data_IF_927072826686
#
_entry.id   IF_927072826686
#
_cell.length_a   1.000
_cell.length_b   1.000
_cell.length_c   1.000
_cell.angle_alpha   90.00
_cell.angle_beta   90.00
_cell.angle_gamma   90.00
#
_symmetry.space_group_name_H-M   'P 1'
#
loop_
_entity.id
_entity.type
_entity.pdbx_description
1 polymer ?
#
# COMPACT_ATOMS: atom_id res chain seq x y z
N UNK A 1 5.33 -27.73 15.54
CA UNK A 1 4.96 -26.60 14.94
C UNK A 1 4.18 -25.97 14.03
N UNK A 2 3.47 -25.37 14.50
CA UNK A 2 2.16 -25.03 14.30
C UNK A 2 2.74 -24.64 12.51
N UNK A 3 1.75 -25.33 11.43
CA UNK A 3 2.51 -25.29 9.78
C UNK A 3 2.36 -23.78 9.55
N UNK A 4 1.72 -22.81 9.47
CA UNK A 4 1.56 -21.16 9.61
C UNK A 4 2.91 -20.56 10.03
N UNK A 5 3.62 -20.97 11.38
CA UNK A 5 4.89 -20.67 11.68
C UNK A 5 6.19 -20.77 10.60
N UNK A 6 6.08 -21.92 9.56
CA UNK A 6 7.29 -22.62 8.81
C UNK A 6 6.66 -21.73 7.15
N UNK A 7 5.17 -21.72 7.58
CA UNK A 7 5.15 -20.79 6.16
C UNK A 7 5.12 -19.44 5.92
N UNK A 8 5.54 -18.53 7.01
CA UNK A 8 5.60 -17.43 7.49
C UNK A 8 7.21 -17.62 7.47
N UNK A 9 8.03 -17.49 7.87
CA UNK A 9 9.47 -17.91 7.71
C UNK A 9 9.95 -18.51 6.11
N UNK A 10 9.64 -19.33 5.21
CA UNK A 10 9.72 -18.85 4.35
C UNK A 10 8.82 -17.89 2.99
N UNK A 11 7.64 -17.60 3.61
CA UNK A 11 7.64 -16.39 2.43
C UNK A 11 8.59 -15.00 3.10
N UNK A 12 9.19 -15.27 4.43
CA UNK A 12 10.18 -14.10 4.87
C UNK A 12 11.03 -14.25 3.90
N UNK A 13 11.88 -15.52 3.89
CA UNK A 13 13.04 -15.63 3.27
C UNK A 13 13.00 -15.40 1.89
N UNK A 14 11.85 -15.71 1.50
CA UNK A 14 11.62 -15.73 -0.44
C UNK A 14 11.68 -14.03 -0.70
N UNK A 15 11.28 -13.17 0.40
CA UNK A 15 11.02 -12.11 0.00
C UNK A 15 12.08 -10.74 0.24
N UNK A 16 13.16 -11.68 1.28
CA UNK A 16 14.49 -10.84 1.00
C UNK A 16 15.58 -10.15 -0.04
N UNK A 17 15.34 -10.72 -1.12
CA UNK A 17 15.57 -10.48 -2.49
C UNK A 17 15.07 -8.88 -2.50
N UNK A 18 13.65 -9.32 -2.59
CA UNK A 18 12.78 -7.64 -2.42
C UNK A 18 13.43 -6.44 -1.66
N UNK A 19 13.50 -7.01 -0.74
CA UNK A 19 13.61 -6.17 0.31
C UNK A 19 15.10 -5.79 -0.14
N UNK A 20 15.42 -6.28 -0.31
CA UNK A 20 17.53 -5.34 -0.80
C UNK A 20 17.47 -4.62 -1.60
N UNK A 21 16.47 -5.59 -2.93
CA UNK A 21 16.49 -4.80 -3.82
C UNK A 21 15.96 -3.14 -3.82
N UNK A 22 15.11 -2.45 -3.12
CA UNK A 22 14.07 -1.92 -2.56
C UNK A 22 15.35 -0.81 -1.89
N UNK A 23 15.63 -1.28 -0.37
CA UNK A 23 16.95 -0.98 0.18
C UNK A 23 18.08 -0.48 -0.09
N UNK A 24 18.34 -0.89 -1.36
CA UNK A 24 20.03 -0.70 -2.74
C UNK A 24 19.38 0.59 -3.48
N UNK A 25 17.94 0.61 -3.71
CA UNK A 25 17.48 1.70 -4.66
C UNK A 25 16.99 3.13 -3.73
N UNK A 26 16.59 2.62 -2.61
CA UNK A 26 16.32 3.83 -1.61
C UNK A 26 17.78 4.48 -1.04
N UNK A 27 19.01 3.28 -0.79
CA UNK A 27 20.17 4.18 -0.57
C UNK A 27 21.05 4.90 -1.70
N UNK A 28 20.77 4.37 -2.95
CA UNK A 28 21.20 4.46 -4.23
C UNK A 28 20.76 6.12 -4.17
N UNK A 29 19.65 6.19 -4.26
CA UNK A 29 18.79 7.78 -4.21
C UNK A 29 19.26 8.73 -3.01
N UNK A 30 19.56 8.08 -2.26
CA UNK A 30 19.80 9.19 -0.71
C UNK A 30 21.15 9.44 -0.86
N UNK A 31 22.23 8.54 -1.31
CA UNK A 31 23.76 9.14 -1.88
C UNK A 31 23.60 10.13 -2.63
N UNK A 32 22.93 10.16 -4.34
CA UNK A 32 22.79 10.80 -5.26
C UNK A 32 22.08 12.05 -4.65
N UNK A 33 21.00 12.24 -3.60
CA UNK A 33 20.90 13.12 -3.43
C UNK A 33 21.56 14.27 -2.09
N UNK A 34 22.53 13.16 -1.62
CA UNK A 34 23.07 14.13 -0.12
C UNK A 34 24.25 14.65 -1.00
N UNK A 35 25.09 13.91 -2.80
CA UNK A 35 25.87 14.46 -3.64
C UNK A 35 25.44 15.91 -4.15
N UNK A 36 24.02 15.81 -4.70
CA UNK A 36 23.60 16.93 -5.08
C UNK A 36 23.40 17.83 -4.34
N UNK A 37 23.40 17.85 -2.70
CA UNK A 37 22.99 19.09 -1.63
C UNK A 37 24.53 19.55 -1.55
N UNK A 38 25.40 18.82 -1.36
CA UNK A 38 27.19 18.85 -1.06
C UNK A 38 27.23 20.18 -2.39
N UNK A 39 26.88 19.79 -3.84
CA UNK A 39 27.13 20.84 -4.81
C UNK A 39 25.98 21.87 -4.83
N UNK A 40 24.74 21.97 -4.50
CA UNK A 40 24.10 23.00 -4.35
C UNK A 40 23.85 24.00 -3.35
N UNK A 41 24.63 23.38 -2.18
CA UNK A 41 25.14 24.34 -0.35
C UNK A 41 23.25 23.88 0.26
N UNK A 42 22.61 22.73 -0.12
CA UNK A 42 21.50 22.73 0.14
C UNK A 42 20.85 21.46 0.72
N UNK A 43 20.00 21.14 1.55
CA UNK A 43 19.76 19.72 2.32
C UNK A 43 18.35 20.02 2.07
N UNK A 44 17.51 20.66 0.99
CA UNK A 44 16.04 21.06 0.40
C UNK A 44 15.45 19.85 -0.32
N UNK A 45 17.02 19.03 -0.97
CA UNK A 45 16.49 18.49 -2.18
C UNK A 45 16.46 16.53 -1.77
N UNK A 46 17.09 16.50 -0.07
CA UNK A 46 17.41 15.52 0.24
C UNK A 46 16.11 14.99 1.23
N UNK A 47 15.60 16.44 1.45
CA UNK A 47 14.15 16.26 2.22
C UNK A 47 13.08 15.94 1.46
N UNK A 48 13.22 16.50 0.08
CA UNK A 48 12.47 16.23 -1.16
C UNK A 48 11.92 14.70 -1.17
N UNK A 49 13.26 14.35 -1.44
CA UNK A 49 13.75 13.04 -1.81
C UNK A 49 12.95 12.14 -0.81
N UNK A 50 13.14 12.07 0.44
CA UNK A 50 13.31 11.32 1.61
C UNK A 50 11.63 10.97 2.15
N UNK A 51 10.84 12.53 2.00
CA UNK A 51 9.11 12.68 1.45
C UNK A 51 8.45 11.97 0.48
N UNK A 52 9.10 12.01 -0.68
CA UNK A 52 9.16 11.17 -2.10
C UNK A 52 9.08 9.74 -1.57
N UNK A 53 10.01 8.87 -0.75
CA UNK A 53 10.73 8.09 -0.76
C UNK A 53 9.40 7.28 0.54
N UNK A 54 9.05 8.37 1.30
CA UNK A 54 8.00 7.80 1.99
C UNK A 54 6.42 7.81 1.46
N UNK A 55 6.47 8.76 0.55
CA UNK A 55 4.80 8.42 -0.75
C UNK A 55 5.00 7.18 -1.51
N UNK A 56 6.66 7.08 -1.92
CA UNK A 56 6.73 5.51 -2.65
C UNK A 56 5.90 4.49 -1.93
N UNK A 57 6.43 4.36 -0.40
CA UNK A 57 5.83 3.14 0.48
C UNK A 57 4.49 2.74 -0.20
N UNK A 58 3.46 3.97 -0.55
CA UNK A 58 2.37 3.57 -0.99
C UNK A 58 2.20 2.43 -1.84
N UNK A 59 3.37 1.63 -2.59
CA UNK A 59 3.13 0.83 -3.90
C UNK A 59 4.13 -0.56 -3.05
N UNK A 60 4.36 -0.40 -2.08
CA UNK A 60 5.49 -1.14 -1.45
C UNK A 60 4.96 -3.01 -0.90
N UNK A 61 3.84 -2.71 -0.16
CA UNK A 61 3.66 -3.74 0.12
C UNK A 61 2.83 -4.73 -1.19
N UNK A 62 1.84 -3.38 -2.18
CA UNK A 62 1.16 -4.11 -3.16
C UNK A 62 2.20 -4.63 -4.13
N UNK A 63 3.00 -4.19 -4.20
CA UNK A 63 4.56 -4.61 -5.34
C UNK A 63 5.17 -5.86 -4.20
N UNK A 64 4.97 -5.60 -3.57
CA UNK A 64 5.72 -7.07 -2.63
C UNK A 64 4.65 -7.87 -2.98
N UNK A 65 3.33 -8.40 -2.97
CA UNK A 65 2.48 -9.16 -2.85
C UNK A 65 2.54 -9.76 -4.80
N UNK A 66 2.44 -8.85 -5.29
CA UNK A 66 2.29 -8.92 -6.72
C UNK A 66 3.63 -9.96 -6.98
N UNK A 67 4.79 -9.75 -6.91
CA UNK A 67 6.02 -10.06 -6.94
C UNK A 67 5.95 -11.31 -6.16
N UNK A 68 5.77 -11.91 -5.24
CA UNK A 68 5.23 -13.11 -3.93
C UNK A 68 4.56 -13.83 -4.93
N UNK A 69 3.37 -13.23 -5.40
CA UNK A 69 2.26 -14.16 -6.27
C UNK A 69 2.72 -14.96 -6.89
N UNK A 70 3.46 -13.71 -8.31
CA UNK A 70 3.75 -13.75 -9.09
C UNK A 70 4.91 -15.48 -9.39
N UNK A 71 6.02 -15.10 -8.28
CA UNK A 71 6.81 -16.53 -7.87
C UNK A 71 5.65 -17.73 -7.60
N UNK A 72 4.94 -17.49 -6.91
CA UNK A 72 4.22 -18.84 -6.51
C UNK A 72 3.10 -19.08 -7.84
N UNK A 73 2.78 -18.23 -8.59
CA UNK A 73 2.15 -18.97 -9.67
C UNK A 73 3.03 -18.92 -10.94
N UNK A 74 4.26 -19.07 -11.14
CA UNK A 74 5.36 -19.59 -12.09
C UNK A 74 5.74 -21.35 -11.45
N UNK A 75 5.42 -21.34 -10.30
CA UNK A 75 6.24 -22.40 -9.26
C UNK A 75 5.12 -23.63 -9.84
N UNK A 76 3.57 -23.14 -9.31
CA UNK A 76 2.84 -23.55 -8.82
C UNK A 76 2.81 -24.35 -8.08
N UNK A 77 3.55 -24.29 -6.95
CA UNK A 77 3.59 -24.32 -5.32
C UNK A 77 2.51 -24.24 -4.52
N UNK A 78 1.28 -23.44 -4.42
CA UNK A 78 0.52 -22.65 -3.94
C UNK A 78 -0.77 -24.11 -4.49
N UNK A 79 -0.89 -24.89 -5.38
CA UNK A 79 -1.27 -26.14 -5.26
C UNK A 79 -1.34 -27.22 -4.70
N UNK A 80 0.14 -27.25 -4.20
CA UNK A 80 0.82 -28.20 -3.08
C UNK A 80 0.94 -27.96 -1.77
N UNK A 81 0.12 -26.81 -1.71
CA UNK A 81 0.42 -26.62 -0.12
C UNK A 81 -1.21 -27.09 0.73
N UNK A 82 -0.80 -27.82 1.52
CA UNK A 82 -1.71 -28.14 2.59
C UNK A 82 -2.77 -27.66 3.17
N UNK A 83 -2.08 -26.02 3.12
CA UNK A 83 -2.41 -25.13 3.93
C UNK A 83 -3.71 -24.51 3.17
N UNK A 84 -4.96 -24.13 3.83
CA UNK A 84 -5.85 -23.43 3.01
C UNK A 84 -5.37 -21.88 2.37
N UNK A 85 -6.45 -21.26 1.63
CA UNK A 85 -5.70 -20.45 1.19
C UNK A 85 -5.81 -19.17 1.80
N UNK A 86 -6.70 -19.01 2.64
CA UNK A 86 -6.62 -17.85 3.76
C UNK A 86 -5.31 -17.67 4.40
N UNK A 87 -4.35 -19.07 4.77
CA UNK A 87 -3.35 -18.80 5.32
C UNK A 87 -2.42 -18.62 4.62
N UNK A 88 -2.38 -19.07 3.50
CA UNK A 88 -1.17 -18.94 2.66
C UNK A 88 -1.26 -17.61 1.96
N UNK A 89 -2.53 -16.73 1.84
CA UNK A 89 -2.42 -15.10 1.88
C UNK A 89 -2.52 -14.15 3.00
N UNK A 90 -2.48 -14.59 4.14
CA UNK A 90 -1.88 -14.01 5.15
C UNK A 90 -1.11 -14.03 5.34
N UNK A 91 -0.13 -15.07 5.54
CA UNK A 91 1.37 -15.18 5.43
C UNK A 91 2.21 -14.22 4.69
N UNK A 92 2.04 -14.29 3.39
CA UNK A 92 2.34 -13.49 2.52
C UNK A 92 2.15 -11.78 2.93
N UNK A 93 0.86 -11.25 3.35
CA UNK A 93 0.36 -10.28 3.99
C UNK A 93 1.40 -9.82 4.81
N UNK A 94 1.46 -10.63 5.72
CA UNK A 94 2.39 -10.79 7.12
C UNK A 94 4.02 -10.56 6.90
N UNK A 95 4.10 -11.30 6.10
CA UNK A 95 5.47 -11.06 5.52
C UNK A 95 6.18 -9.53 5.31
N UNK A 96 4.91 -9.11 3.72
CA UNK A 96 5.02 -7.89 3.54
C UNK A 96 5.38 -7.13 4.14
N UNK A 97 4.03 -6.90 5.08
CA UNK A 97 3.60 -5.67 6.06
C UNK A 97 4.94 -5.57 7.37
N UNK A 98 5.51 -6.52 7.31
CA UNK A 98 7.03 -6.98 8.32
C UNK A 98 8.01 -5.93 7.82
N UNK A 99 7.98 -6.22 5.90
CA UNK A 99 9.39 -5.51 5.28
C UNK A 99 8.77 -3.82 4.73
N UNK A 100 7.58 -3.90 4.68
CA UNK A 100 7.02 -2.59 4.28
C UNK A 100 7.17 -1.83 5.94
N UNK A 101 7.23 -2.38 7.30
CA UNK A 101 6.46 -1.44 8.21
C UNK A 101 8.39 -1.42 8.69
N UNK A 102 9.47 -2.05 8.47
CA UNK A 102 10.82 -1.90 8.97
C UNK A 102 11.21 -1.08 7.26
N UNK A 103 11.16 -1.32 6.53
CA UNK A 103 11.41 0.12 5.29
C UNK A 103 10.95 1.55 5.75
N UNK A 104 9.52 1.42 6.40
CA UNK A 104 9.07 2.58 6.47
C UNK A 104 9.44 3.61 7.14
N UNK A 105 9.64 2.69 8.60
CA UNK A 105 10.95 3.47 9.89
C UNK A 105 11.96 3.78 9.67
N UNK A 106 12.33 3.33 8.46
CA UNK A 106 14.31 3.50 7.83
C UNK A 106 14.06 4.47 7.19
N UNK A 107 13.11 5.03 6.13
CA UNK A 107 13.10 6.32 5.60
C UNK A 107 12.23 7.60 6.51
N UNK A 108 11.39 6.85 7.73
CA UNK A 108 11.21 7.64 7.81
C UNK A 108 11.93 8.71 8.89
N UNK A 109 13.03 7.67 9.83
CA UNK A 109 13.96 8.33 10.55
C UNK A 109 14.94 9.22 9.90
N UNK A 110 15.49 8.99 8.47
CA UNK A 110 16.30 9.71 7.12
C UNK A 110 15.21 10.85 6.90
N UNK A 111 13.89 10.93 7.05
CA UNK A 111 13.41 11.91 6.15
C UNK A 111 13.35 13.11 7.83
N UNK A 112 12.97 12.47 9.33
CA UNK A 112 13.29 13.55 9.93
C UNK A 112 14.57 14.16 9.85
N UNK A 113 15.53 13.40 10.12
CA UNK A 113 16.88 13.96 9.90
C UNK A 113 16.94 15.44 8.65
N UNK A 114 16.39 14.48 7.50
CA UNK A 114 16.96 15.72 6.49
C UNK A 114 16.25 16.86 6.68
N UNK A 115 14.72 16.74 6.81
CA UNK A 115 14.67 17.86 7.51
C UNK A 115 14.88 18.99 8.38
N UNK A 116 14.98 18.41 9.15
CA UNK A 116 15.65 19.47 10.47
C UNK A 116 17.67 20.03 9.79
N UNK A 117 18.40 19.24 8.81
CA UNK A 117 19.13 19.97 7.88
C UNK A 117 18.53 20.60 7.50
N UNK A 118 17.07 20.99 7.06
CA UNK A 118 16.70 21.45 5.82
C UNK A 118 16.23 22.98 6.23
N UNK A 119 16.38 23.16 7.31
CA UNK A 119 15.95 24.48 7.84
C UNK A 119 14.70 24.75 7.83
N UNK A 120 14.29 25.01 6.19
CA UNK A 120 13.56 25.58 5.37
C UNK A 120 11.81 24.78 5.96
N UNK A 121 12.47 23.78 5.92
CA UNK A 121 10.83 22.44 6.10
C UNK A 121 10.59 22.53 7.58
N UNK A 122 11.26 22.83 8.36
CA UNK A 122 10.99 22.75 9.72
C UNK A 122 9.99 23.57 10.36
N UNK A 123 9.71 24.42 9.47
CA UNK A 123 8.79 25.35 9.59
C UNK A 123 6.96 24.75 9.02
N UNK A 124 7.05 23.34 7.96
CA UNK A 124 6.36 23.28 7.07
C UNK A 124 5.44 21.65 7.73
N UNK A 125 6.55 21.33 8.81
CA UNK A 125 6.64 19.94 8.87
C UNK A 125 7.22 19.47 10.41
N UNK A 126 6.09 19.07 11.50
CA UNK A 126 6.70 18.85 12.22
C UNK A 126 6.84 17.07 12.64
N UNK A 127 7.58 16.42 13.38
CA UNK A 127 8.02 15.09 13.64
C UNK A 127 6.33 14.26 13.66
N UNK A 128 5.39 14.73 14.47
CA UNK A 128 4.05 14.12 14.60
C UNK A 128 3.30 14.22 13.01
N UNK A 129 3.81 14.94 12.41
CA UNK A 129 3.05 15.20 11.24
C UNK A 129 3.80 14.22 10.15
N UNK A 130 4.17 14.02 10.24
CA UNK A 130 5.54 13.13 9.31
C UNK A 130 4.84 11.63 9.83
N UNK A 131 4.91 11.49 10.86
CA UNK A 131 4.51 10.12 11.59
C UNK A 131 2.92 9.50 11.30
N UNK A 132 1.94 10.67 11.20
CA UNK A 132 0.66 10.25 11.08
C UNK A 132 0.66 10.33 9.29
N UNK A 133 1.23 11.13 8.42
CA UNK A 133 1.44 10.89 7.19
C UNK A 133 1.97 9.42 6.81
N UNK A 134 3.34 8.80 7.40
CA UNK A 134 3.62 7.52 7.33
C UNK A 134 2.26 6.52 7.50
N UNK A 135 1.44 6.76 8.82
CA UNK A 135 0.51 5.91 8.98
C UNK A 135 -0.17 5.82 8.11
N UNK A 136 -0.65 7.01 7.39
CA UNK A 136 -1.80 7.22 6.17
C UNK A 136 -1.08 6.57 5.10
N UNK A 137 -0.17 6.36 4.67
CA UNK A 137 0.60 5.88 3.54
C UNK A 137 0.26 4.32 3.88
N UNK A 138 0.67 3.77 4.84
CA UNK A 138 0.78 2.34 5.31
C UNK A 138 -0.66 1.83 5.06
N UNK A 139 -1.58 2.68 5.89
CA UNK A 139 -3.41 2.48 5.82
C UNK A 139 -3.72 2.10 4.17
N UNK A 140 -3.52 2.75 3.05
CA UNK A 140 -3.37 2.98 2.02
C UNK A 140 -2.80 1.81 1.47
N UNK A 141 -1.50 1.49 1.40
CA UNK A 141 -0.60 0.46 1.27
C UNK A 141 -1.58 -0.57 1.47
N UNK A 142 -2.30 -0.95 2.91
CA UNK A 142 -2.64 -1.86 2.74
C UNK A 142 -4.03 -2.90 2.11
N UNK A 143 -4.63 -1.55 2.17
CA UNK A 143 -6.06 -1.55 1.32
C UNK A 143 -5.65 -1.64 0.29
N UNK A 144 -4.81 -0.87 -1.07
CA UNK A 144 -4.67 -1.50 -2.46
C UNK A 144 -3.98 -2.86 -2.08
N UNK A 145 -2.84 -3.31 -1.34
CA UNK A 145 -2.78 -5.18 -0.93
C UNK A 145 -4.01 -5.97 -1.32
N UNK A 146 -4.76 -5.79 -0.82
CA UNK A 146 -6.38 -6.43 -0.69
C UNK A 146 -6.53 -6.80 -2.59
N UNK A 147 -7.16 -5.52 -2.92
CA UNK A 147 -7.35 -5.21 -4.29
C UNK A 147 -6.10 -6.31 -5.35
N UNK A 148 -5.09 -6.52 -4.79
CA UNK A 148 -3.52 -6.90 -5.44
C UNK A 148 -3.96 -8.61 -5.25
N UNK A 149 -4.16 -8.98 -4.34
CA UNK A 149 -4.50 -10.14 -3.72
C UNK A 149 -6.09 -10.42 -4.67
N UNK A 150 -6.88 -9.96 -5.00
CA UNK A 150 -8.31 -10.12 -5.41
C UNK A 150 -7.88 -10.33 -6.89
N UNK A 151 -7.41 -9.12 -7.64
CA UNK A 151 -6.85 -9.24 -9.13
C UNK A 151 -6.24 -10.27 -9.63
N UNK A 152 -4.74 -10.80 -8.77
CA UNK A 152 -4.03 -11.64 -9.06
C UNK A 152 -5.10 -12.98 -9.15
N UNK A 153 -6.13 -13.38 -8.27
CA UNK A 153 -6.54 -14.44 -8.22
C UNK A 153 -8.09 -14.40 -8.91
N UNK A 154 -8.25 -13.10 -9.32
CA UNK A 154 -9.45 -13.55 -10.76
C UNK A 154 -8.30 -13.84 -11.88
N UNK A 155 -7.65 -13.19 -12.16
CA UNK A 155 -6.54 -13.28 -13.52
C UNK A 155 -6.69 -14.91 -13.42
N UNK A 156 -5.93 -15.54 -12.11
CA UNK A 156 -5.50 -16.50 -12.71
C UNK A 156 -6.43 -17.71 -12.76
N UNK A 157 -7.96 -17.31 -12.13
CA UNK A 157 -8.97 -18.22 -11.98
C UNK A 157 -9.67 -18.39 -13.55
N UNK A 158 -9.44 -17.19 -14.77
CA UNK A 158 -10.05 -17.03 -15.66
C UNK A 158 -9.12 -17.61 -16.72
N UNK A 159 -7.97 -18.32 -16.50
CA UNK A 159 -6.93 -19.18 -17.31
C UNK A 159 -7.96 -19.98 -18.01
N UNK A 160 -9.51 -20.80 -17.72
CA UNK A 160 -9.90 -21.61 -18.30
C UNK A 160 -10.78 -21.13 -19.24
N UNK A 161 -11.07 -19.95 -19.57
CA UNK A 161 -12.11 -19.88 -20.41
C UNK A 161 -11.63 -18.55 -21.88
N UNK A 162 -11.11 -19.25 -22.61
CA UNK A 162 -10.91 -19.03 -23.69
C UNK A 162 -10.71 -17.65 -24.11
N UNK A 163 -12.31 -16.82 -24.19
CA UNK A 163 -12.36 -15.99 -24.47
C UNK A 163 -12.06 -14.81 -23.46
N UNK A 164 -12.05 -15.52 -22.44
CA UNK A 164 -11.85 -13.87 -20.95
C UNK A 164 -10.46 -13.98 -20.59
N UNK A 165 -9.27 -15.05 -21.55
CA UNK A 165 -8.32 -14.69 -21.47
C UNK A 165 -8.07 -13.79 -22.05
N UNK A 166 -8.40 -13.42 -23.20
CA UNK A 166 -7.63 -11.83 -24.20
C UNK A 166 -8.02 -10.52 -23.38
N UNK A 167 -9.66 -10.47 -22.70
CA UNK A 167 -10.19 -9.62 -22.24
C UNK A 167 -9.52 -9.09 -20.69
N UNK A 168 -8.87 -9.95 -20.44
CA UNK A 168 -8.72 -10.03 -18.52
C UNK A 168 -8.07 -8.38 -17.82
N UNK A 169 -7.62 -7.62 -18.66
CA UNK A 169 -7.09 -6.65 -18.56
C UNK A 169 -8.44 -5.51 -17.95
N UNK A 170 -9.09 -5.93 -19.18
CA UNK A 170 -10.50 -4.77 -19.62
C UNK A 170 -11.21 -4.96 -18.26
N UNK A 171 -11.31 -6.00 -18.08
CA UNK A 171 -12.28 -6.98 -16.87
C UNK A 171 -11.50 -6.20 -15.42
N UNK A 172 -10.60 -6.22 -15.20
CA UNK A 172 -10.01 -5.93 -13.91
C UNK A 172 -10.28 -4.29 -13.86
N UNK A 173 -10.09 -3.61 -15.13
CA UNK A 173 -10.58 -2.24 -15.26
C UNK A 173 -11.84 -1.90 -14.87
N UNK A 174 -12.88 -2.63 -15.33
CA UNK A 174 -14.22 -2.17 -15.03
C UNK A 174 -14.58 -3.03 -13.88
N UNK A 175 -14.11 -3.82 -13.16
CA UNK A 175 -14.42 -3.89 -11.72
C UNK A 175 -13.94 -2.79 -10.85
N UNK A 176 -12.12 -2.26 -10.96
CA UNK A 176 -12.18 -1.11 -10.78
C UNK A 176 -13.56 0.11 -10.45
N UNK A 177 -13.34 0.34 -11.75
CA UNK A 177 -14.53 1.52 -12.60
C UNK A 177 -16.12 1.02 -11.29
N UNK A 178 -16.04 0.07 -11.88
CA UNK A 178 -17.57 -0.42 -11.62
C UNK A 178 -17.68 -0.02 -9.83
N UNK A 179 -16.41 -0.34 -8.92
CA UNK A 179 -16.59 -0.51 -7.57
C UNK A 179 -16.57 0.95 -6.98
N UNK A 180 -15.60 1.93 -7.93
CA UNK A 180 -15.53 3.56 -7.42
C UNK A 180 -17.11 4.19 -7.93
N UNK A 181 -17.64 3.66 -8.80
CA UNK A 181 -18.79 4.02 -8.88
C UNK A 181 -20.02 3.43 -8.33
N UNK A 182 -20.21 2.05 -7.65
CA UNK A 182 -20.91 1.71 -6.67
C UNK A 182 -20.77 2.79 -4.78
N UNK A 183 -19.11 3.17 -5.02
CA UNK A 183 -19.01 3.31 -3.46
C UNK A 183 -19.60 5.40 -3.54
N UNK A 184 -19.25 5.97 -5.29
CA UNK A 184 -20.16 7.03 -5.56
C UNK A 184 -21.27 6.94 -5.28
N UNK A 185 -21.99 6.24 -5.48
CA UNK A 185 -23.42 6.29 -4.91
C UNK A 185 -24.07 5.77 -3.78
N UNK A 186 -23.38 5.05 -2.94
CA UNK A 186 -23.62 4.08 -1.85
C UNK A 186 -23.41 5.44 -1.17
N UNK A 187 -22.23 6.70 -1.46
CA UNK A 187 -21.93 7.96 -0.51
C UNK A 187 -22.96 8.85 -0.44
N UNK A 188 -23.55 9.12 -1.81
CA UNK A 188 -25.15 10.07 -1.67
C UNK A 188 -26.36 9.04 -0.95
N UNK A 189 -26.58 8.11 -0.63
CA UNK A 189 -27.59 7.98 0.07
C UNK A 189 -27.43 8.67 1.00
N UNK A 190 -29.19 9.16 1.55
CA UNK A 190 -29.10 9.99 2.27
C UNK A 190 -28.72 10.11 4.05
N UNK A 191 -29.11 8.37 4.23
CA UNK A 191 -29.01 8.18 5.69
C UNK A 191 -27.16 7.52 5.94
N UNK A 192 -26.47 7.15 4.95
CA UNK A 192 -25.07 6.99 4.81
C UNK A 192 -24.58 8.47 4.75
N UNK A 193 -25.22 9.88 4.13
CA UNK A 193 -24.50 10.57 4.12
C UNK A 193 -24.57 11.63 5.55
N UNK A 194 -26.08 11.47 6.14
CA UNK A 194 -26.22 11.52 7.45
C UNK A 194 -25.25 10.93 8.61
N UNK A 195 -24.58 9.22 8.45
CA UNK A 195 -24.14 8.81 9.47
C UNK A 195 -22.31 8.79 9.31
N UNK A 196 -21.99 9.16 8.19
CA UNK A 196 -20.70 9.96 7.69
C UNK A 196 -20.45 11.53 9.14
N UNK A 197 -21.53 12.50 8.74
CA UNK A 197 -21.34 13.78 9.35
C UNK A 197 -21.23 13.49 10.55
N UNK A 198 -21.77 12.47 11.12
CA UNK A 198 -22.73 12.74 12.49
C UNK A 198 -20.93 11.61 13.37
N UNK A 199 -20.16 11.45 12.31
CA UNK A 199 -19.07 10.40 12.53
C UNK A 199 -17.93 10.75 12.05
N UNK A 200 -18.04 12.26 11.94
CA UNK A 200 -16.56 13.08 12.01
C UNK A 200 -15.77 13.19 12.92
N UNK A 201 -14.29 13.21 12.58
CA UNK A 201 -13.33 13.40 13.85
C UNK A 201 -12.37 14.56 13.08
N UNK A 202 -11.92 15.34 13.95
CA UNK A 202 -11.30 16.36 13.36
C UNK A 202 -9.98 15.88 13.61
N UNK A 203 -9.09 16.20 11.99
CA UNK A 203 -7.73 15.39 12.33
C UNK A 203 -6.36 16.60 11.77
N UNK A 204 -6.21 17.16 13.43
CA UNK A 204 -5.40 18.33 12.86
C UNK A 204 -3.90 18.31 12.15
N UNK A 205 -3.70 17.14 11.77
CA UNK A 205 -3.01 16.39 10.59
C UNK A 205 -2.63 16.33 9.76
N UNK A 206 -3.33 16.45 8.42
CA UNK A 206 -4.21 15.92 7.47
C UNK A 206 -3.41 16.95 6.40
N UNK A 207 -2.53 15.93 5.49
CA UNK A 207 -1.31 16.58 4.50
C UNK A 207 -2.71 16.43 3.02
N UNK A 208 -2.96 18.21 2.69
CA UNK A 208 -3.41 18.11 1.76
C UNK A 208 -2.61 18.65 0.59
N UNK A 209 -2.87 18.53 -0.90
CA UNK A 209 -2.07 18.80 -1.84
C UNK A 209 -3.27 19.87 -2.84
N UNK A 210 -2.38 21.43 -2.56
CA UNK A 210 -3.33 21.84 -3.29
C UNK A 210 -2.03 22.86 -4.52
N UNK A 211 -2.88 21.94 -5.59
CA UNK A 211 -1.64 22.41 -7.08
C UNK A 211 -2.45 23.68 -7.64
N UNK A 212 -1.80 24.65 -7.31
CA UNK A 212 -2.25 26.35 -8.39
C UNK A 212 -1.12 26.95 -9.68
N UNK A 213 -1.64 27.07 -10.40
CA UNK A 213 -1.03 27.46 -11.93
C UNK A 213 0.59 27.94 -11.56
N UNK A 214 1.30 28.22 -10.37
CA UNK A 214 2.51 28.77 -10.67
C UNK A 214 3.61 28.30 -9.54
N UNK A 215 2.83 27.33 -8.55
CA UNK A 215 3.41 26.92 -7.04
C UNK A 215 2.42 25.21 -6.88
N UNK A 216 3.46 24.34 -6.18
CA UNK A 216 2.83 23.65 -5.42
C UNK A 216 2.83 23.33 -3.94
N UNK A 217 1.92 23.70 -3.41
CA UNK A 217 1.78 23.84 -1.82
C UNK A 217 1.21 22.99 -1.30
N UNK A 218 1.79 22.05 -0.59
CA UNK A 218 1.58 21.11 0.00
C UNK A 218 1.47 21.90 1.61
N UNK A 219 0.11 21.65 2.07
CA UNK A 219 -0.27 22.17 3.50
C UNK A 219 -0.58 20.88 4.17
N UNK A 220 -0.37 21.03 5.48
CA UNK A 220 -1.01 20.38 6.57
C UNK A 220 -2.35 20.89 7.35
N UNK A 221 -3.50 20.32 7.02
CA UNK A 221 -4.51 21.20 7.34
C UNK A 221 -5.37 20.42 8.07
N UNK A 222 -6.60 21.23 8.79
CA UNK A 222 -7.12 20.03 10.03
C UNK A 222 -8.19 20.08 8.72
N UNK A 223 -8.38 18.59 8.77
CA UNK A 223 -9.13 17.97 7.66
C UNK A 223 -10.21 16.76 8.91
N UNK A 224 -11.55 16.70 8.45
CA UNK A 224 -12.47 16.21 8.48
C UNK A 224 -12.25 14.75 8.45
N UNK A 225 -12.10 13.69 9.35
CA UNK A 225 -12.01 12.43 8.51
C UNK A 225 -13.32 11.70 9.29
N UNK A 226 -14.07 10.89 8.35
CA UNK A 226 -15.20 10.28 9.11
C UNK A 226 -14.94 9.04 9.34
N UNK A 227 -14.86 8.38 10.74
CA UNK A 227 -15.28 7.19 11.45
C UNK A 227 -15.52 6.25 10.49
N UNK A 228 -16.76 6.43 10.06
CA UNK A 228 -17.50 5.45 9.19
C UNK A 228 -17.00 5.15 7.84
N UNK A 229 -16.72 6.03 7.23
CA UNK A 229 -15.61 6.38 6.20
C UNK A 229 -14.53 5.16 6.39
N UNK A 230 -13.58 4.99 7.65
CA UNK A 230 -12.61 4.17 7.53
C UNK A 230 -12.66 3.23 7.78
N UNK A 231 -14.10 2.53 8.52
CA UNK A 231 -15.06 0.97 8.84
C UNK A 231 -15.23 0.75 7.53
N UNK A 232 -15.74 1.59 6.71
CA UNK A 232 -16.22 1.31 5.17
C UNK A 232 -14.81 0.48 4.35
N UNK A 233 -13.62 1.50 4.45
CA UNK A 233 -12.12 0.73 3.78
C UNK A 233 -12.07 -0.54 4.57
N UNK A 234 -11.67 -0.54 5.64
CA UNK A 234 -11.70 -1.70 6.42
C UNK A 234 -12.91 -3.67 5.99
N UNK A 235 -14.27 -2.67 6.20
CA UNK A 235 -15.24 -4.38 5.71
C UNK A 235 -14.52 -4.34 4.16
N UNK A 236 -14.24 -3.53 3.95
CA UNK A 236 -13.98 -4.16 1.90
C UNK A 236 -12.77 -4.41 1.95
N UNK A 237 -11.42 -4.03 2.69
CA UNK A 237 -10.12 -4.89 2.73
C UNK A 237 -10.64 -6.90 3.32
N UNK A 238 -11.48 -6.82 4.10
CA UNK A 238 -11.81 -7.84 4.66
C UNK A 238 -12.56 -8.67 3.54
N UNK A 239 -14.03 -8.38 2.65
CA UNK A 239 -14.57 -8.56 1.95
C UNK A 239 -13.28 -8.96 0.68
N UNK A 240 -12.42 -8.13 0.24
CA UNK A 240 -11.75 -8.15 -0.61
C UNK A 240 -10.82 -9.20 -0.95
N UNK A 241 -10.43 -9.59 0.38
CA UNK A 241 -9.65 -10.48 1.13
C UNK A 241 -10.17 -11.79 1.04
N UNK A 242 -11.14 -11.84 1.74
CA UNK A 242 -12.02 -13.03 1.31
C UNK A 242 -12.17 -13.67 0.07
N UNK A 243 -12.86 -12.81 -0.58
CA UNK A 243 -13.14 -13.01 -2.09
C UNK A 243 -12.09 -14.14 -2.89
N UNK A 244 -10.61 -13.25 -2.57
CA UNK A 244 -10.01 -13.70 -2.97
C UNK A 244 -9.18 -14.94 -2.58
N UNK A 245 -9.07 -15.07 -1.24
CA UNK A 245 -9.47 -16.30 -0.70
C UNK A 245 -10.19 -17.71 -1.42
N UNK A 246 -11.29 -17.52 -1.41
CA UNK A 246 -12.09 -18.11 -2.18
C UNK A 246 -11.62 -18.33 -3.19
N UNK A 247 -11.62 -17.68 -4.17
CA UNK A 247 -11.54 -17.62 -5.71
C UNK A 247 -10.08 -19.06 -6.28
N UNK A 248 -8.94 -18.71 -5.54
CA UNK A 248 -8.09 -19.35 -5.08
C UNK A 248 -8.25 -20.87 -4.72
N UNK A 249 -9.00 -21.16 -3.37
CA UNK A 249 -9.23 -22.74 -2.92
C UNK A 249 -10.29 -23.25 -4.17
N UNK A 250 -11.44 -22.55 -5.03
CA UNK A 250 -11.86 -23.52 -5.89
C UNK A 250 -11.16 -23.90 -7.03
N UNK A 251 -9.71 -23.41 -7.58
CA UNK A 251 -8.52 -24.07 -8.40
C UNK A 251 -8.04 -24.75 -7.62
N UNK A 252 -7.48 -25.29 -6.44
CA UNK A 252 -7.04 -26.10 -5.99
C UNK A 252 -7.34 -27.77 -5.46
N UNK A 253 -9.10 -27.59 -6.17
CA UNK A 253 -9.78 -28.86 -6.70
C UNK A 253 -10.15 -29.24 -7.17
N UNK A 254 -9.00 -29.25 -8.16
CA UNK A 254 -9.24 -29.88 -10.04
C UNK A 254 -7.98 -30.56 -9.78
#
# INVERSE_FOLDING_TARGET
MHSFNGLLKKDLKLGLPFLYTILLIMGLGMVTAIGFAGYYQSFVLVAILAISLCFAHLFFLPAFLLTSLNIEGKTQLWLHNPNSSIKLLLSKWIAGFLYSLGSLSLIFIVTVISIVNAGEFQLAFNQSDLFFMCLVILGMSIYFSSWIFFYWALYHSMKRIAWMNKIRWLLLILIWNGWNVAVYWFNRIPIIDALKRKSVISVDHTFTFEGNQHFFQASIERTDISIFTLLGYFITFIAVFLAASWLLEKKVEV
#
